data_IF_644986152043
#
_entry.id   IF_644986152043
#
_cell.length_a   1.000
_cell.length_b   1.000
_cell.length_c   1.000
_cell.angle_alpha   90.00
_cell.angle_beta   90.00
_cell.angle_gamma   90.00
#
_symmetry.space_group_name_H-M   'P 1'
#
loop_
_entity.id
_entity.type
_entity.pdbx_description
1 polymer ?
#
# COMPACT_ATOMS: atom_id res chain seq x y z
N UNK A 1 -7.97 16.72 -0.43
CA UNK A 1 -7.39 15.50 0.03
C UNK A 1 -7.00 14.95 -1.40
N UNK A 2 -5.76 14.20 -1.35
CA UNK A 2 -4.93 13.70 -2.21
C UNK A 2 -5.89 12.20 -2.63
N UNK A 3 -6.72 11.93 -3.33
CA UNK A 3 -7.31 11.00 -3.56
C UNK A 3 -6.58 9.87 -4.28
N UNK A 4 -6.79 9.04 -3.46
CA UNK A 4 -6.08 7.51 -4.50
C UNK A 4 -6.75 7.24 -5.81
N UNK A 5 -5.72 6.74 -6.51
CA UNK A 5 -5.72 5.93 -7.86
C UNK A 5 -5.30 4.64 -7.70
N UNK A 6 -6.25 3.93 -8.50
CA UNK A 6 -6.16 2.64 -8.17
C UNK A 6 -5.09 2.86 -9.84
N UNK A 7 -4.11 1.77 -9.53
CA UNK A 7 -2.74 1.86 -10.46
C UNK A 7 -2.64 0.36 -10.91
N UNK A 8 -3.31 -0.32 -10.43
CA UNK A 8 -3.80 -1.93 -11.00
C UNK A 8 -4.02 -2.95 -9.66
N UNK A 9 -3.79 -4.16 -10.21
CA UNK A 9 -4.42 -4.94 -9.24
C UNK A 9 -2.58 -6.28 -8.89
N UNK A 10 -2.49 -6.98 -8.25
CA UNK A 10 -1.55 -7.60 -7.64
C UNK A 10 -1.89 -8.82 -7.40
N UNK A 11 -1.12 -10.21 -7.80
CA UNK A 11 -1.73 -11.24 -8.19
C UNK A 11 -0.33 -12.01 -7.22
N UNK A 12 -0.05 -12.49 -5.93
CA UNK A 12 0.98 -13.02 -5.39
C UNK A 12 1.12 -14.73 -6.38
N UNK A 13 1.97 -15.22 -6.44
CA UNK A 13 2.28 -15.84 -7.25
C UNK A 13 3.09 -17.13 -6.16
N UNK A 14 2.29 -18.12 -6.36
CA UNK A 14 2.63 -19.30 -4.76
C UNK A 14 3.72 -20.79 -5.32
N UNK A 15 4.51 -21.07 -4.35
CA UNK A 15 5.05 -22.51 -4.96
C UNK A 15 4.83 -22.86 -3.23
N UNK A 16 3.79 -23.93 -3.26
CA UNK A 16 3.42 -24.27 -2.02
C UNK A 16 2.91 -23.42 -1.17
N UNK A 17 3.23 -23.09 -0.05
CA UNK A 17 2.92 -22.53 1.42
C UNK A 17 3.64 -21.53 1.08
N UNK A 18 4.16 -20.49 0.30
CA UNK A 18 4.54 -19.38 0.51
C UNK A 18 4.63 -18.83 -1.27
N UNK A 19 4.39 -17.50 -0.98
CA UNK A 19 4.47 -16.30 -1.95
C UNK A 19 5.73 -16.55 -2.58
N UNK A 20 5.90 -16.44 -4.09
CA UNK A 20 7.65 -16.21 -4.11
C UNK A 20 7.64 -15.43 -5.25
N UNK A 21 6.69 -14.83 -5.96
CA UNK A 21 6.42 -13.64 -6.62
C UNK A 21 5.41 -13.04 -6.50
N UNK A 22 5.16 -11.90 -7.11
CA UNK A 22 3.81 -11.21 -7.87
C UNK A 22 4.12 -10.78 -9.13
N UNK A 23 2.54 -10.77 -9.91
CA UNK A 23 2.68 -10.38 -10.67
C UNK A 23 0.87 -8.97 -10.98
N UNK A 24 1.85 -7.95 -11.71
CA UNK A 24 1.03 -6.72 -11.89
C UNK A 24 0.07 -6.14 -12.90
N UNK A 25 -0.94 -5.98 -12.77
CA UNK A 25 -1.88 -5.65 -13.88
C UNK A 25 -1.69 -4.44 -14.55
N UNK A 26 -1.77 -3.79 -15.71
CA UNK A 26 -2.19 -2.55 -16.43
C UNK A 26 -4.05 -2.65 -16.88
N UNK A 27 -4.15 -1.59 -17.10
CA UNK A 27 -5.44 -1.40 -17.95
C UNK A 27 -5.16 -1.28 -19.34
N UNK A 28 -5.79 -2.20 -20.18
CA UNK A 28 -5.41 -1.66 -21.50
C UNK A 28 -6.78 -1.51 -22.77
N UNK A 29 -7.31 -1.65 -23.42
CA UNK A 29 -8.39 -1.16 -23.89
C UNK A 29 -9.16 -2.71 -24.34
N UNK A 30 -8.47 -3.60 -24.15
CA UNK A 30 -9.55 -5.19 -24.04
C UNK A 30 -9.57 -5.81 -22.56
N UNK A 31 -9.21 -4.38 -21.80
CA UNK A 31 -9.32 -4.86 -20.16
C UNK A 31 -7.74 -4.75 -18.97
N UNK A 32 -8.22 -5.60 -17.91
CA UNK A 32 -6.76 -5.99 -17.88
C UNK A 32 -6.20 -7.29 -18.22
N UNK A 33 -4.73 -6.58 -18.24
CA UNK A 33 -3.59 -7.30 -18.55
C UNK A 33 -2.56 -7.90 -17.33
N UNK A 34 -1.57 -8.99 -17.67
CA UNK A 34 -0.12 -8.85 -16.84
C UNK A 34 0.38 -8.02 -17.17
N UNK A 35 1.25 -7.30 -16.65
CA UNK A 35 2.04 -6.38 -17.26
C UNK A 35 3.74 -6.34 -16.60
N UNK A 36 4.07 -7.15 -15.52
CA UNK A 36 5.18 -6.96 -15.04
C UNK A 36 4.98 -8.17 -13.84
N UNK A 37 5.74 -8.84 -13.60
CA UNK A 37 6.08 -10.21 -12.61
C UNK A 37 7.67 -9.60 -11.98
N UNK A 38 7.10 -10.14 -10.70
CA UNK A 38 8.39 -9.37 -10.02
C UNK A 38 8.72 -10.31 -8.67
N UNK A 39 10.12 -9.98 -8.23
CA UNK A 39 10.11 -10.56 -6.52
C UNK A 39 10.63 -9.68 -5.86
N UNK A 40 11.10 -10.34 -4.68
CA UNK A 40 11.66 -8.74 -3.75
C UNK A 40 11.29 -9.26 -1.94
N UNK A 41 11.68 -8.41 -1.64
CA UNK A 41 10.96 -8.33 -0.05
C UNK A 41 9.62 -8.35 0.39
N UNK A 42 9.05 -7.02 -0.51
CA UNK A 42 7.51 -6.89 -0.46
C UNK A 42 6.47 -7.60 -0.77
N UNK A 43 7.44 -8.99 -1.37
CA UNK A 43 6.39 -10.41 -1.36
C UNK A 43 6.42 -11.05 -0.04
N UNK A 44 6.82 -11.47 0.65
CA UNK A 44 6.70 -12.40 2.08
C UNK A 44 6.25 -11.21 2.94
N UNK A 45 6.20 -9.69 2.95
CA UNK A 45 6.07 -8.55 3.56
C UNK A 45 4.14 -8.50 3.43
N UNK A 46 3.71 -8.42 2.21
CA UNK A 46 2.74 -8.09 1.71
C UNK A 46 2.02 -9.67 2.13
N UNK A 47 2.50 -10.58 2.20
CA UNK A 47 2.34 -11.71 2.71
C UNK A 47 1.34 -12.33 4.12
N UNK A 48 2.67 -11.82 5.01
CA UNK A 48 2.83 -11.19 6.22
C UNK A 48 1.69 -10.42 6.83
N UNK A 49 1.53 -9.36 6.55
CA UNK A 49 0.44 -8.29 6.42
C UNK A 49 -0.97 -8.33 6.37
N UNK A 50 -1.12 -9.58 5.08
CA UNK A 50 -2.35 -10.21 4.63
C UNK A 50 -2.81 -11.16 6.01
N UNK A 51 -2.12 -12.02 6.30
CA UNK A 51 -2.14 -12.99 7.17
C UNK A 51 -2.35 -11.79 9.02
N UNK A 52 -1.74 -11.22 8.86
CA UNK A 52 -2.05 -10.25 9.96
C UNK A 52 -3.76 -9.96 10.14
N UNK A 53 -3.60 -9.33 8.64
CA UNK A 53 -5.23 -8.53 8.99
C UNK A 53 -6.30 -9.50 8.92
N UNK A 54 -5.69 -10.87 8.58
CA UNK A 54 -7.03 -12.30 8.75
C UNK A 54 -7.11 -12.34 9.84
N UNK A 55 -5.94 -12.33 11.21
CA UNK A 55 -6.46 -12.34 12.47
C UNK A 55 -7.21 -11.34 12.93
N UNK A 56 -7.36 -10.12 12.69
CA UNK A 56 -7.91 -9.33 13.22
C UNK A 56 -9.65 -9.13 13.69
N UNK A 57 -9.83 -8.59 14.78
CA UNK A 57 -11.33 -8.83 15.03
C UNK A 57 -12.42 -8.67 14.19
N UNK A 58 -12.26 -7.50 13.25
CA UNK A 58 -13.07 -6.91 12.57
C UNK A 58 -12.50 -7.21 10.88
N UNK A 59 -14.09 -7.83 9.98
CA UNK A 59 -13.05 -8.21 8.42
C UNK A 59 -12.83 -6.26 8.31
N UNK A 60 -11.52 -6.39 6.79
CA UNK A 60 -10.93 -5.54 6.73
C UNK A 60 -10.67 -5.57 4.79
N UNK A 61 -11.05 -4.83 3.62
CA UNK A 61 -10.88 -4.82 2.71
C UNK A 61 -9.84 -4.44 2.52
N UNK A 62 -8.61 -5.11 1.94
CA UNK A 62 -6.92 -5.02 1.92
C UNK A 62 -6.64 -4.28 0.44
N UNK A 63 -5.80 -3.71 0.72
CA UNK A 63 -5.71 -2.51 -0.51
C UNK A 63 -4.00 -2.52 -0.81
N UNK A 64 -3.67 -2.40 -1.38
CA UNK A 64 -2.22 -2.09 -1.69
C UNK A 64 -1.62 -0.61 -1.90
N UNK A 65 -1.58 -0.23 -1.10
CA UNK A 65 -1.42 1.80 -1.58
C UNK A 65 0.23 1.76 -1.58
N UNK A 66 0.41 2.16 -2.79
CA UNK A 66 1.75 2.44 -2.99
C UNK A 66 2.16 4.10 -2.66
N UNK A 67 3.61 4.47 -2.14
CA UNK A 67 3.97 5.85 -2.10
C UNK A 67 5.40 6.29 -2.51
N UNK A 68 5.48 6.19 -3.94
CA UNK A 68 6.70 5.94 -4.95
C UNK A 68 7.41 7.58 -3.99
N UNK A 69 7.37 8.63 -3.14
CA UNK A 69 8.03 9.55 -2.75
C UNK A 69 8.90 9.21 -1.92
N UNK A 70 8.40 7.78 -1.27
CA UNK A 70 9.04 7.40 0.29
C UNK A 70 9.57 5.86 -0.13
N UNK A 71 9.46 5.46 -1.31
CA UNK A 71 10.08 4.37 -1.83
C UNK A 71 9.26 3.35 -1.30
N UNK A 72 8.08 3.16 -0.71
CA UNK A 72 7.57 2.69 0.10
C UNK A 72 5.89 1.56 -0.50
N UNK A 73 5.99 0.46 0.15
CA UNK A 73 4.06 -0.15 -0.07
C UNK A 73 3.81 0.15 1.30
N UNK A 74 2.20 -0.21 1.68
CA UNK A 74 1.74 -0.03 2.60
C UNK A 74 0.73 -0.98 2.38
N UNK A 75 0.01 -1.69 3.14
CA UNK A 75 -1.36 -2.41 3.31
C UNK A 75 -2.09 -1.69 3.83
N UNK A 76 -3.40 -1.14 3.24
CA UNK A 76 -4.64 -0.03 3.69
C UNK A 76 -5.53 -1.33 3.73
N UNK A 77 -5.81 -1.24 4.98
CA UNK A 77 -7.12 -2.24 5.65
C UNK A 77 -8.32 -0.97 5.42
N UNK A 78 -9.04 -1.23 4.48
CA UNK A 78 -10.26 -0.21 4.75
C UNK A 78 -11.63 -1.03 5.10
N UNK A 79 -11.91 -0.42 6.21
CA UNK A 79 -13.04 -0.97 6.92
C UNK A 79 -14.37 -1.06 6.24
N UNK A 80 -14.92 0.09 5.16
CA UNK A 80 -15.71 -0.94 4.36
C UNK A 80 -15.61 -1.87 3.49
N UNK A 81 -15.61 -3.39 3.94
CA UNK A 81 -16.04 -4.65 3.27
C UNK A 81 -16.71 -4.22 1.82
N UNK A 82 -18.07 -3.43 1.81
CA UNK A 82 -18.83 -3.06 0.62
C UNK A 82 -18.43 -2.35 -0.73
N UNK A 83 -17.10 -1.24 -0.22
CA UNK A 83 -16.61 -0.47 -0.86
C UNK A 83 -16.19 -1.26 -2.35
N UNK A 84 -16.22 -0.38 -3.21
CA UNK A 84 -15.88 -0.64 -4.68
C UNK A 84 -14.14 -0.57 -4.59
N UNK A 85 -13.53 -1.52 -4.87
CA UNK A 85 -12.03 -2.00 -4.32
C UNK A 85 -11.45 -0.93 -5.43
N UNK A 86 -11.47 -0.52 -6.49
CA UNK A 86 -11.11 0.06 -7.45
C UNK A 86 -10.86 2.12 -6.88
N UNK A 87 -11.78 2.17 -6.10
CA UNK A 87 -12.07 3.71 -6.23
C UNK A 87 -11.71 3.99 -4.86
N UNK A 88 -11.97 4.99 -3.97
CA UNK A 88 -11.87 5.70 -2.63
C UNK A 88 -10.71 6.56 -2.39
N UNK A 89 -10.86 6.35 -0.62
CA UNK A 89 -9.55 7.53 0.21
C UNK A 89 -9.55 7.12 1.37
N UNK A 90 -8.35 6.99 1.59
CA UNK A 90 -8.10 6.25 2.82
C UNK A 90 -9.17 6.94 4.28
N UNK A 91 -9.96 6.26 4.42
CA UNK A 91 -10.74 7.19 5.79
C UNK A 91 -10.08 6.78 7.46
N UNK A 92 -10.27 8.15 7.66
CA UNK A 92 -9.38 8.44 9.31
C UNK A 92 -9.50 7.12 10.14
N UNK A 93 -10.47 6.15 10.43
CA UNK A 93 -10.51 5.19 11.22
C UNK A 93 -9.80 4.13 10.11
N UNK A 94 -9.60 4.00 9.19
CA UNK A 94 -8.57 2.14 8.54
C UNK A 94 -7.55 2.13 8.95
N UNK A 95 -7.26 1.53 8.74
CA UNK A 95 -5.68 1.30 8.84
C UNK A 95 -4.54 1.32 7.98
N UNK A 96 -3.44 1.69 7.91
CA UNK A 96 -2.45 1.13 7.40
C UNK A 96 -1.11 0.97 7.98
N UNK A 97 -1.00 -0.31 7.44
CA UNK A 97 0.23 -1.41 7.79
C UNK A 97 1.27 -1.31 6.82
N UNK A 98 2.52 -0.52 7.30
CA UNK A 98 3.82 -0.33 6.40
C UNK A 98 4.12 -1.59 6.14
N UNK A 99 4.73 -1.75 4.48
CA UNK A 99 5.61 -3.20 4.78
C UNK A 99 6.80 -3.04 4.85
N UNK A 100 7.30 -4.44 4.86
CA UNK A 100 9.44 -4.08 4.58
C UNK A 100 10.12 -4.26 3.72
N UNK A 101 10.90 -3.24 3.17
CA UNK A 101 11.66 -2.39 3.68
C UNK A 101 10.55 -1.07 4.14
N UNK A 102 10.59 -0.33 4.79
CA UNK A 102 10.10 0.43 5.16
C UNK A 102 10.72 1.70 5.49
N UNK A 103 10.20 3.06 5.41
CA UNK A 103 11.62 4.08 5.76
C UNK A 103 11.60 4.34 7.16
N UNK A 104 13.12 4.87 6.89
CA UNK A 104 13.61 5.48 8.76
C UNK A 104 12.23 6.07 9.58
N UNK A 105 12.30 5.48 10.93
CA UNK A 105 11.53 5.89 11.92
C UNK A 105 9.93 5.48 11.33
N UNK A 106 9.92 4.71 10.48
CA UNK A 106 8.06 3.79 10.10
C UNK A 106 8.45 1.93 10.40
N UNK A 107 8.05 1.71 11.54
CA UNK A 107 7.46 0.79 12.04
C UNK A 107 6.82 -0.11 11.25
N UNK A 108 8.00 -1.32 10.26
CA UNK A 108 7.36 -2.13 9.62
C UNK A 108 6.26 -3.17 9.96
N UNK A 109 4.82 -3.86 9.47
CA UNK A 109 3.71 -4.62 9.98
C UNK A 109 3.36 -4.29 11.33
N UNK A 110 3.30 -2.82 11.58
CA UNK A 110 2.20 -2.21 12.86
C UNK A 110 1.55 -1.81 12.09
N UNK A 111 0.48 -1.65 12.63
CA UNK A 111 -0.74 -0.84 12.44
C UNK A 111 -0.77 0.64 12.52
N UNK A 112 -1.12 1.17 11.59
CA UNK A 112 -1.48 2.27 12.41
C UNK A 112 -2.65 3.50 11.93
N UNK A 113 -3.82 3.85 12.33
CA UNK A 113 -4.96 4.64 12.16
C UNK A 113 -4.06 5.49 11.02
N UNK A 114 -5.30 5.75 9.98
CA UNK A 114 -4.59 6.86 8.96
C UNK A 114 -4.65 8.09 9.58
N UNK A 115 -5.54 8.49 10.10
CA UNK A 115 -5.71 9.93 11.30
C UNK A 115 -4.11 10.48 11.60
N UNK A 116 -3.19 9.15 11.93
CA UNK A 116 -2.03 9.26 12.70
C UNK A 116 -0.78 9.41 11.66
N UNK A 117 -0.75 8.08 10.86
CA UNK A 117 0.41 8.11 9.87
C UNK A 117 0.06 9.17 8.65
N UNK A 118 -0.98 9.13 8.22
CA UNK A 118 -1.10 9.87 6.56
C UNK A 118 -0.62 10.98 6.84
N UNK A 119 -0.91 12.06 7.84
CA UNK A 119 0.05 13.11 8.13
C UNK A 119 1.46 13.11 7.98
N UNK A 120 1.96 12.01 8.47
CA UNK A 120 3.49 12.14 8.38
C UNK A 120 4.20 11.44 7.11
N UNK A 121 3.29 10.82 6.40
CA UNK A 121 3.41 10.42 5.00
C UNK A 121 3.62 11.76 4.28
N UNK A 122 2.54 11.98 4.58
CA UNK A 122 2.39 13.90 3.75
C UNK A 122 3.40 14.55 3.91
N UNK A 123 3.72 14.94 4.91
CA UNK A 123 5.43 15.60 4.99
C UNK A 123 6.18 15.35 5.17
N UNK A 124 6.51 14.28 4.59
CA UNK A 124 7.32 13.76 4.42
C UNK A 124 8.36 13.15 2.94
N UNK A 125 6.63 13.64 2.05
CA UNK A 125 6.51 13.32 0.66
C UNK A 125 6.67 14.81 -0.02
N UNK A 126 6.31 16.05 0.81
CA UNK A 126 5.86 17.69 0.53
C UNK A 126 7.79 18.02 -0.21
N UNK A 127 7.68 17.89 -1.11
CA UNK A 127 9.49 18.86 -1.58
C UNK A 127 9.17 20.25 -0.50
N UNK A 128 10.58 20.62 0.14
CA UNK A 128 11.39 21.23 0.74
C UNK A 128 11.14 22.75 -0.79
N UNK A 129 10.27 23.58 -0.21
CA UNK A 129 10.65 24.44 -1.54
C UNK A 129 11.57 25.39 -0.47
N UNK A 130 12.78 24.76 -1.37
CA UNK A 130 13.93 26.25 -1.31
C UNK A 130 13.61 27.14 -1.46
N UNK A 131 13.78 27.78 -0.34
CA UNK A 131 13.29 29.50 -0.79
C UNK A 131 14.75 29.80 -1.75
N UNK A 132 14.68 30.27 -2.83
CA UNK A 132 15.67 31.33 -3.52
C UNK A 132 16.49 31.87 -3.06
N UNK A 133 17.93 31.29 -2.76
CA UNK A 133 18.77 32.49 -2.13
C UNK A 133 18.81 33.41 -3.35
N UNK A 134 18.12 34.72 -2.90
CA UNK A 134 18.93 35.63 -3.99
C UNK A 134 21.06 35.80 -3.76
N UNK A 135 21.23 35.95 -5.27
CA UNK A 135 22.33 36.37 -5.24
C UNK A 135 22.96 37.12 -4.94
#
# INVERSE_FOLDING_TARGET
>A
MTATRLAGWRFLIRCGDRAVAAAETMLTPDGWAFSRFFEGPYIASTERALRQAETMPQPYQPRLLSVPGLYMLTLWLHEDCTADGATGHPAATDLLVPLAPAPPGIAAHRPHRVAELLPVLTHRVTPTRLLGSPA
#
